data_IF_067792867386
#
_entry.id   IF_067792867386
#
_cell.length_a   1.000
_cell.length_b   1.000
_cell.length_c   1.000
_cell.angle_alpha   90.00
_cell.angle_beta   90.00
_cell.angle_gamma   90.00
#
_symmetry.space_group_name_H-M   'P 1'
#
loop_
_entity.id
_entity.type
_entity.pdbx_description
1 polymer ?
#
# COMPACT_ATOMS: atom_id res chain seq x y z
N UNK A 1 3.23 -13.80 -19.50
CA UNK A 1 3.10 -12.91 -18.04
C UNK A 1 2.79 -11.89 -18.82
N UNK A 2 2.17 -10.78 -17.71
CA UNK A 2 1.75 -9.66 -17.95
C UNK A 2 2.62 -8.85 -16.68
N UNK A 3 3.71 -7.86 -17.07
CA UNK A 3 4.62 -7.21 -15.63
C UNK A 3 4.06 -6.01 -15.22
N UNK A 4 3.96 -5.69 -13.86
CA UNK A 4 3.35 -4.90 -13.10
C UNK A 4 3.81 -3.66 -14.16
N UNK A 5 4.87 -2.87 -14.68
CA UNK A 5 5.73 -1.97 -14.99
C UNK A 5 4.63 -1.79 -16.39
N UNK A 6 4.27 -2.56 -17.25
CA UNK A 6 3.91 -2.55 -18.52
C UNK A 6 2.51 -2.45 -18.34
N UNK A 7 2.25 -2.50 -17.11
CA UNK A 7 0.25 -2.14 -17.30
C UNK A 7 -0.39 -0.75 -17.39
N UNK A 8 -1.03 -0.42 -17.90
CA UNK A 8 -1.64 1.25 -17.67
C UNK A 8 -3.23 0.39 -17.62
N UNK A 9 -3.84 1.26 -17.03
CA UNK A 9 -5.92 1.69 -16.40
C UNK A 9 -6.50 1.03 -17.63
N UNK A 10 -6.60 1.41 -18.03
CA UNK A 10 -7.47 0.80 -19.68
C UNK A 10 -7.44 -0.29 -19.87
N UNK A 11 -5.90 -0.90 -19.69
CA UNK A 11 -6.02 -2.28 -20.06
C UNK A 11 -6.33 -3.43 -18.95
N UNK A 12 -6.10 -2.99 -17.65
CA UNK A 12 -6.80 -3.44 -17.11
C UNK A 12 -7.74 -3.43 -15.97
N UNK A 13 -8.68 -2.45 -16.99
CA UNK A 13 -10.22 -2.39 -16.86
C UNK A 13 -10.77 -3.23 -17.73
N UNK A 14 -10.23 -3.05 -18.69
CA UNK A 14 -10.74 -4.06 -19.64
C UNK A 14 -10.63 -5.64 -19.85
N UNK A 15 -9.48 -5.93 -19.40
CA UNK A 15 -9.12 -6.94 -18.97
C UNK A 15 -9.27 -7.91 -17.68
N UNK A 16 -9.80 -7.09 -16.87
CA UNK A 16 -10.42 -7.71 -16.07
C UNK A 16 -11.75 -7.30 -15.11
N UNK A 17 -12.41 -6.27 -15.95
CA UNK A 17 -13.87 -5.24 -16.12
C UNK A 17 -13.94 -5.14 -14.86
N UNK A 18 -12.77 -4.00 -14.96
CA UNK A 18 -12.62 -3.44 -13.65
C UNK A 18 -13.66 -2.17 -13.70
N UNK A 19 -13.83 -1.29 -11.93
CA UNK A 19 -14.85 -0.44 -12.40
C UNK A 19 -14.39 0.54 -11.63
N UNK A 20 -13.76 1.58 -12.01
CA UNK A 20 -13.00 2.79 -11.47
C UNK A 20 -14.51 3.77 -10.45
N UNK A 21 -14.43 3.50 -9.17
CA UNK A 21 -15.59 4.18 -8.42
C UNK A 21 -15.01 5.60 -8.03
N UNK A 22 -16.21 6.74 -7.97
CA UNK A 22 -15.96 7.90 -7.55
C UNK A 22 -15.60 7.57 -5.60
N UNK A 23 -14.58 8.99 -5.38
CA UNK A 23 -13.95 8.58 -3.69
C UNK A 23 -15.31 8.53 -2.70
N UNK A 24 -16.34 8.82 -3.59
CA UNK A 24 -17.73 9.11 -2.27
C UNK A 24 -18.35 7.95 -2.39
N UNK A 25 -18.43 6.91 -3.42
CA UNK A 25 -18.65 5.49 -3.77
C UNK A 25 -18.06 4.34 -3.29
N UNK A 26 -16.55 4.43 -2.12
CA UNK A 26 -16.05 3.76 -2.21
C UNK A 26 -16.06 3.84 -0.43
N UNK A 27 -16.94 3.23 0.57
CA UNK A 27 -16.91 3.40 1.82
C UNK A 27 -15.20 3.23 2.46
N UNK A 28 -14.96 1.95 2.26
CA UNK A 28 -13.74 1.50 2.74
C UNK A 28 -12.45 2.50 2.80
N UNK A 29 -12.34 2.85 1.24
CA UNK A 29 -11.58 4.07 1.46
C UNK A 29 -11.55 5.30 1.93
N UNK A 30 -12.74 6.09 2.09
CA UNK A 30 -13.10 7.10 3.35
C UNK A 30 -12.85 6.56 4.23
N UNK A 31 -12.79 5.66 4.87
CA UNK A 31 -13.25 4.95 6.12
C UNK A 31 -11.63 5.19 6.87
N UNK A 32 -10.72 4.48 5.76
CA UNK A 32 -8.90 4.85 6.10
C UNK A 32 -9.01 6.13 5.99
N UNK A 33 -8.81 7.01 4.90
CA UNK A 33 -8.72 8.32 4.93
C UNK A 33 -9.05 9.19 5.79
N UNK A 34 -10.62 8.85 6.63
CA UNK A 34 -11.17 9.44 7.48
C UNK A 34 -10.44 9.32 8.77
N UNK A 35 -9.90 8.18 9.16
CA UNK A 35 -9.84 7.60 10.36
C UNK A 35 -8.86 8.07 11.30
N UNK A 36 -8.73 7.93 12.53
CA UNK A 36 -8.25 8.85 13.58
C UNK A 36 -6.95 8.03 14.27
N UNK A 37 -6.04 8.54 14.23
CA UNK A 37 -4.65 8.44 14.79
C UNK A 37 -4.25 9.32 15.80
N UNK A 38 -3.58 9.38 16.98
CA UNK A 38 -2.89 9.77 17.40
C UNK A 38 -1.38 10.47 16.87
N UNK A 39 -1.23 11.91 16.73
CA UNK A 39 0.34 11.95 16.13
C UNK A 39 0.37 12.56 17.37
N UNK A 40 1.76 12.00 18.03
CA UNK A 40 2.67 12.97 19.18
C UNK A 40 2.99 13.63 18.58
N UNK A 41 3.54 15.11 19.75
CA UNK A 41 4.66 16.11 19.73
C UNK A 41 5.70 15.50 19.02
N UNK A 42 6.43 14.38 19.34
CA UNK A 42 7.62 13.79 19.27
C UNK A 42 7.29 13.62 17.82
N UNK A 43 6.49 12.66 17.25
CA UNK A 43 6.23 12.26 15.78
C UNK A 43 5.82 13.59 14.99
N UNK A 44 5.34 14.62 15.66
CA UNK A 44 4.66 15.55 14.58
C UNK A 44 6.58 16.85 14.66
N UNK A 45 6.99 17.25 15.30
CA UNK A 45 8.11 17.36 15.55
C UNK A 45 9.03 16.56 14.11
N UNK A 46 8.97 14.81 14.16
CA UNK A 46 10.26 14.53 13.18
C UNK A 46 9.30 14.31 11.72
N UNK A 47 8.15 14.43 11.62
CA UNK A 47 7.30 14.77 10.10
C UNK A 47 7.87 15.97 9.58
N UNK A 48 7.54 17.08 10.77
CA UNK A 48 8.21 18.50 10.32
C UNK A 48 9.22 18.40 9.85
N UNK A 49 10.21 18.09 10.54
CA UNK A 49 11.59 17.55 9.63
C UNK A 49 11.88 17.10 8.47
N UNK A 50 10.88 16.18 8.19
CA UNK A 50 10.89 15.28 7.06
C UNK A 50 10.49 16.34 6.12
N UNK A 51 9.39 16.76 6.52
CA UNK A 51 8.91 17.76 5.11
C UNK A 51 9.42 19.15 4.83
N UNK A 52 10.36 19.97 5.76
CA UNK A 52 11.24 20.84 5.97
C UNK A 52 12.91 20.03 4.82
N UNK A 53 13.36 19.16 5.26
CA UNK A 53 14.10 18.29 4.40
C UNK A 53 13.51 17.72 2.73
N UNK A 54 12.53 17.43 2.66
CA UNK A 54 11.69 17.29 1.30
C UNK A 54 11.56 18.78 0.47
N UNK A 55 11.15 19.94 1.17
CA UNK A 55 10.93 20.97 0.32
C UNK A 55 12.61 21.41 -0.12
N UNK A 56 13.34 21.64 0.66
CA UNK A 56 14.45 21.98 0.51
C UNK A 56 15.49 21.30 -0.66
N UNK A 57 15.28 19.59 -0.68
CA UNK A 57 16.15 18.79 -1.10
C UNK A 57 15.52 17.77 -2.48
N UNK A 58 14.29 17.64 -2.85
CA UNK A 58 13.93 17.04 -3.32
C UNK A 58 13.70 17.28 -5.18
N UNK A 59 13.66 18.21 -5.39
CA UNK A 59 14.41 18.60 -6.88
C UNK A 59 15.72 17.99 -6.92
N UNK A 60 16.91 17.61 -5.99
CA UNK A 60 18.02 17.35 -6.42
C UNK A 60 17.99 15.75 -6.42
N UNK A 61 17.10 15.35 -5.52
CA UNK A 61 17.21 13.80 -5.30
C UNK A 61 17.05 12.78 -6.41
N UNK A 62 17.27 11.61 -7.35
CA UNK A 62 16.86 10.57 -7.82
C UNK A 62 15.81 9.72 -6.99
N UNK A 63 15.51 9.11 -7.30
CA UNK A 63 14.25 8.17 -7.09
C UNK A 63 15.24 7.33 -5.72
N UNK A 64 16.55 7.11 -5.36
CA UNK A 64 16.71 6.21 -4.15
C UNK A 64 17.06 7.17 -3.33
N UNK A 65 17.49 8.25 -3.47
CA UNK A 65 17.39 9.53 -2.92
C UNK A 65 16.12 9.83 -1.95
N UNK A 66 15.40 9.91 -2.53
CA UNK A 66 13.96 10.06 -2.02
C UNK A 66 13.60 9.21 -1.36
N UNK A 67 13.39 8.04 -1.86
CA UNK A 67 13.43 6.62 -1.00
C UNK A 67 14.12 6.78 0.38
N UNK A 68 15.49 6.82 0.60
CA UNK A 68 16.10 6.84 1.48
C UNK A 68 15.89 7.87 2.68
N UNK A 69 15.70 9.20 2.25
CA UNK A 69 15.69 10.54 2.86
C UNK A 69 14.31 10.80 3.30
N UNK A 70 13.40 10.36 2.36
CA UNK A 70 11.90 10.87 3.21
C UNK A 70 11.04 9.57 3.13
N UNK A 71 10.62 8.57 2.46
CA UNK A 71 9.71 7.43 2.09
C UNK A 71 10.12 6.59 3.46
N UNK A 72 11.33 6.17 3.66
CA UNK A 72 11.81 5.34 4.43
C UNK A 72 11.67 5.59 5.65
N UNK A 73 12.02 6.47 5.93
CA UNK A 73 12.35 7.41 7.10
C UNK A 73 10.62 7.59 8.05
N UNK A 74 9.73 8.46 6.91
CA UNK A 74 8.37 8.15 7.24
C UNK A 74 7.48 6.94 7.42
N UNK A 75 8.14 5.69 6.71
CA UNK A 75 7.53 4.42 7.03
C UNK A 75 8.50 4.12 8.40
N UNK A 76 9.45 4.34 8.65
CA UNK A 76 10.06 3.64 9.73
C UNK A 76 9.10 3.97 11.00
N UNK A 77 8.90 5.43 10.84
CA UNK A 77 8.28 6.32 12.05
C UNK A 77 7.04 5.52 12.33
N UNK A 78 6.33 5.22 10.89
CA UNK A 78 5.06 4.30 11.56
C UNK A 78 4.88 2.99 12.11
N UNK A 79 6.15 2.28 11.94
CA UNK A 79 6.36 1.32 12.68
C UNK A 79 5.63 0.22 11.93
N UNK A 80 5.33 0.00 10.56
CA UNK A 80 4.93 -1.64 10.49
C UNK A 80 5.60 -2.98 10.86
N UNK A 81 5.51 -3.20 12.02
CA UNK A 81 6.02 -4.31 12.67
C UNK A 81 4.84 -4.45 13.50
N UNK A 82 3.89 -5.42 13.43
CA UNK A 82 3.44 -5.77 15.08
C UNK A 82 3.30 -7.62 15.61
N UNK A 83 3.93 -7.74 16.30
CA UNK A 83 4.23 -9.37 16.84
C UNK A 83 4.61 -10.10 15.51
N UNK A 84 5.96 -9.61 14.65
CA UNK A 84 6.16 -10.25 13.81
C UNK A 84 4.92 -11.31 12.52
N UNK A 85 3.99 -10.94 13.07
CA UNK A 85 2.86 -10.97 12.02
C UNK A 85 2.54 -10.88 10.89
N UNK A 86 3.36 -9.21 10.65
CA UNK A 86 3.36 -8.47 9.28
C UNK A 86 3.97 -7.72 8.88
N UNK A 87 4.62 -7.18 7.87
CA UNK A 87 6.03 -6.10 8.03
C UNK A 87 5.71 -5.41 6.58
N UNK A 88 6.14 -4.14 6.68
CA UNK A 88 6.96 -3.56 5.60
C UNK A 88 7.75 -4.40 4.62
N UNK A 89 8.00 -4.67 3.68
CA UNK A 89 8.73 -5.50 2.07
C UNK A 89 9.10 -4.64 1.16
N UNK A 90 10.50 -4.28 1.01
CA UNK A 90 10.85 -3.34 -0.17
C UNK A 90 11.49 -4.41 -1.10
N UNK A 91 10.76 -3.68 -2.46
CA UNK A 91 12.01 -4.42 -3.58
C UNK A 91 11.64 -5.90 -3.80
N UNK A 92 10.79 -6.75 -2.94
CA UNK A 92 10.17 -8.23 -3.15
C UNK A 92 9.10 -8.22 -4.12
N UNK A 93 9.50 -9.54 -4.85
CA UNK A 93 9.05 -10.12 -5.89
C UNK A 93 7.36 -10.29 -5.67
N UNK A 94 6.15 -10.28 -6.28
CA UNK A 94 5.04 -10.33 -6.10
C UNK A 94 4.10 -10.85 -7.62
N UNK A 95 4.38 -12.12 -7.85
CA UNK A 95 3.48 -12.74 -8.76
C UNK A 95 2.36 -13.57 -7.97
N UNK A 96 1.29 -13.58 -9.21
CA UNK A 96 0.11 -14.71 -9.48
C UNK A 96 -0.44 -14.47 -10.32
N UNK A 97 -1.73 -15.43 -10.53
CA UNK A 97 -2.46 -15.40 -11.63
C UNK A 97 -3.98 -15.25 -11.25
N UNK A 98 -4.35 -14.01 -12.15
CA UNK A 98 -5.48 -12.77 -12.15
C UNK A 98 -6.55 -13.10 -12.98
N UNK A 99 -7.49 -14.31 -13.29
CA UNK A 99 -8.63 -14.83 -13.90
C UNK A 99 -7.83 -15.33 -15.03
N UNK A 100 -6.63 -16.59 -14.97
CA UNK A 100 -6.12 -16.94 -15.83
C UNK A 100 -4.83 -16.08 -16.44
N UNK A 101 -4.30 -14.67 -16.34
CA UNK A 101 -3.15 -14.09 -16.67
C UNK A 101 -2.18 -14.35 -15.50
N UNK A 102 -1.48 -14.82 -15.64
CA UNK A 102 -0.09 -14.64 -15.43
C UNK A 102 0.70 -13.32 -15.05
N UNK A 103 0.42 -12.62 -13.92
CA UNK A 103 1.00 -11.18 -13.34
C UNK A 103 2.10 -10.95 -12.52
N UNK A 104 3.22 -10.32 -12.77
CA UNK A 104 4.05 -10.22 -11.87
C UNK A 104 4.89 -9.00 -11.87
N UNK A 105 5.66 -8.67 -11.00
CA UNK A 105 6.48 -7.64 -10.73
C UNK A 105 7.54 -7.35 -9.49
N UNK A 106 7.88 -6.34 -8.75
CA UNK A 106 8.88 -5.74 -7.56
C UNK A 106 7.80 -4.26 -7.37
N UNK A 107 6.70 -4.44 -6.36
CA UNK A 107 6.24 -2.95 -5.98
C UNK A 107 7.40 -2.24 -5.06
N UNK A 108 7.22 -1.36 -5.59
CA UNK A 108 8.38 0.13 -4.50
C UNK A 108 8.15 -0.89 -3.08
N UNK A 109 7.47 -0.75 -2.26
CA UNK A 109 6.55 -1.63 -1.47
C UNK A 109 5.25 -2.15 -0.93
N UNK A 110 5.63 -3.07 -0.05
CA UNK A 110 4.49 -4.09 0.01
C UNK A 110 3.96 -4.01 1.99
N UNK A 111 3.15 -3.93 2.42
CA UNK A 111 2.88 -4.76 3.59
C UNK A 111 2.03 -5.80 4.11
N UNK A 112 2.85 -6.80 3.85
CA UNK A 112 2.32 -8.06 4.33
C UNK A 112 2.39 -9.00 5.42
N UNK A 113 1.68 -10.20 5.72
CA UNK A 113 2.16 -11.02 6.54
C UNK A 113 3.52 -11.69 6.67
N UNK A 114 3.98 -12.23 7.86
CA UNK A 114 5.26 -12.93 7.46
C UNK A 114 6.79 -12.06 8.39
N UNK A 115 7.60 -12.70 8.80
CA UNK A 115 8.61 -11.71 9.23
C UNK A 115 9.98 -11.90 8.14
N UNK A 116 10.42 -12.70 7.38
CA UNK A 116 11.86 -12.60 6.68
C UNK A 116 11.07 -12.28 5.43
N UNK A 117 9.82 -13.07 4.63
CA UNK A 117 9.40 -12.95 3.38
C UNK A 117 8.29 -12.83 3.47
N UNK A 118 7.13 -11.93 2.48
CA UNK A 118 5.95 -11.47 2.33
C UNK A 118 5.30 -13.09 2.09
N UNK A 119 4.14 -12.88 2.90
CA UNK A 119 2.84 -13.67 2.56
C UNK A 119 1.65 -13.48 2.04
N UNK A 120 0.77 -12.96 2.67
CA UNK A 120 0.03 -11.88 2.32
C UNK A 120 -0.80 -10.44 2.44
N UNK A 121 -0.49 -9.92 1.19
CA UNK A 121 0.26 -8.64 1.19
C UNK A 121 -1.49 -7.51 1.43
N UNK A 122 -1.32 -6.78 1.82
CA UNK A 122 -2.62 -6.20 2.32
C UNK A 122 -2.66 -4.65 1.63
N UNK A 123 -1.18 -3.94 1.57
CA UNK A 123 -0.76 -2.96 1.20
C UNK A 123 -0.17 -2.94 -0.30
N UNK A 124 -0.20 -2.21 -1.17
CA UNK A 124 0.99 -2.38 -2.35
C UNK A 124 1.45 -0.48 -2.35
N UNK A 125 2.41 -0.54 -2.37
CA UNK A 125 3.51 0.74 -2.82
C UNK A 125 4.36 0.86 -4.20
N UNK A 126 3.96 2.18 -4.83
CA UNK A 126 4.65 2.31 -6.08
C UNK A 126 5.11 3.85 -6.04
N UNK A 127 6.29 4.08 -6.71
CA UNK A 127 6.62 5.52 -6.83
C UNK A 127 6.69 5.97 -8.23
N UNK A 128 6.53 6.84 -9.02
CA UNK A 128 6.90 7.35 -10.37
C UNK A 128 7.89 7.44 -10.46
N UNK A 129 8.73 6.68 -11.45
CA UNK A 129 10.17 6.66 -11.89
C UNK A 129 10.26 7.48 -13.07
N UNK A 130 10.33 8.68 -12.51
CA UNK A 130 10.44 9.96 -14.31
C UNK A 130 11.75 9.41 -14.69
N UNK A 131 12.95 8.89 -14.45
CA UNK A 131 14.36 9.19 -15.28
C UNK A 131 14.30 7.74 -15.38
N UNK A 132 13.90 6.73 -14.94
CA UNK A 132 14.07 5.46 -15.47
C UNK A 132 12.43 4.46 -16.33
N UNK A 133 11.26 5.39 -16.16
CA UNK A 133 10.80 4.77 -16.71
C UNK A 133 9.52 6.58 -17.03
N UNK A 134 9.76 7.43 -17.62
CA UNK A 134 9.09 8.34 -17.97
C UNK A 134 7.64 7.88 -18.21
N UNK A 135 7.16 7.54 -19.52
CA UNK A 135 5.50 6.69 -19.56
C UNK A 135 5.14 5.25 -18.70
N UNK A 136 5.93 5.22 -17.64
CA UNK A 136 5.40 4.39 -16.51
C UNK A 136 3.92 4.78 -16.22
N UNK A 137 3.36 3.96 -15.80
CA UNK A 137 1.90 4.46 -15.32
C UNK A 137 1.86 4.01 -13.55
N UNK A 138 2.61 4.90 -12.73
CA UNK A 138 2.82 4.26 -11.69
C UNK A 138 0.99 3.84 -10.45
N UNK A 139 0.17 4.17 -10.74
CA UNK A 139 -0.99 3.95 -10.34
C UNK A 139 -1.47 2.69 -11.48
N UNK A 140 -1.41 2.30 -12.24
CA UNK A 140 -1.76 1.07 -13.13
C UNK A 140 -0.59 0.51 -12.42
N UNK A 141 0.50 0.27 -12.34
CA UNK A 141 1.75 -0.31 -11.77
C UNK A 141 0.92 -0.99 -10.07
N UNK A 142 0.54 -0.04 -9.35
CA UNK A 142 -0.03 -0.22 -8.19
C UNK A 142 -1.44 -1.16 -8.31
N UNK A 143 -2.36 -0.40 -8.73
CA UNK A 143 -3.38 -1.32 -9.05
C UNK A 143 -3.21 -2.90 -9.35
N UNK A 144 -2.20 -3.48 -10.80
CA UNK A 144 -1.41 -4.47 -11.06
C UNK A 144 -1.31 -5.20 -9.75
N UNK A 145 -0.51 -4.73 -8.94
CA UNK A 145 -0.05 -5.37 -7.68
C UNK A 145 -1.04 -5.47 -6.80
N UNK A 146 -1.68 -4.79 -6.67
CA UNK A 146 -2.93 -4.89 -5.29
C UNK A 146 -4.59 -6.01 -6.44
N UNK A 147 -4.22 -6.33 -7.64
CA UNK A 147 -4.83 -7.27 -8.06
C UNK A 147 -4.56 -8.55 -7.71
N UNK A 148 -2.84 -9.05 -7.76
CA UNK A 148 -2.12 -9.99 -7.74
C UNK A 148 -2.18 -10.24 -6.19
N UNK A 149 -2.21 -9.42 -5.20
CA UNK A 149 -2.55 -9.30 -3.88
C UNK A 149 -4.11 -10.04 -3.20
N UNK A 150 -5.05 -9.44 -4.24
CA UNK A 150 -6.46 -9.74 -3.74
C UNK A 150 -6.19 -11.32 -4.26
N UNK A 151 -5.93 -11.88 -5.22
CA UNK A 151 -5.84 -13.26 -5.31
C UNK A 151 -5.02 -14.03 -4.39
N UNK A 152 -3.97 -13.81 -4.01
CA UNK A 152 -3.14 -14.57 -2.30
C UNK A 152 -3.97 -14.42 -1.61
N UNK A 153 -4.69 -13.62 -1.49
CA UNK A 153 -5.94 -13.14 -0.42
C UNK A 153 -6.98 -14.02 -0.39
N UNK A 154 -7.31 -14.68 -1.69
CA UNK A 154 -8.70 -15.10 -2.20
C UNK A 154 -9.39 -14.45 -1.57
N UNK A 155 -9.60 -12.48 -1.83
CA UNK A 155 -10.49 -12.10 -2.14
C UNK A 155 -11.48 -11.69 -0.73
N UNK A 156 -10.70 -11.83 0.71
CA UNK A 156 -11.43 -12.38 1.38
C UNK A 156 -11.69 -10.69 2.23
N UNK A 157 -10.63 -9.95 1.86
CA UNK A 157 -10.55 -8.59 2.11
C UNK A 157 -10.09 -7.83 1.15
N UNK A 158 -10.48 -6.34 1.38
CA UNK A 158 -9.61 -5.16 0.62
C UNK A 158 -8.00 -5.22 0.27
N UNK A 159 -7.97 -4.69 -0.47
CA UNK A 159 -6.18 -4.20 -0.68
C UNK A 159 -6.28 -3.05 -0.85
N UNK A 160 -5.67 -2.95 -0.21
CA UNK A 160 -5.47 -0.90 -0.05
C UNK A 160 -3.44 -0.62 -0.87
N UNK A 161 -3.57 0.29 -1.61
CA UNK A 161 -2.53 0.67 -2.22
C UNK A 161 -2.44 2.78 -1.91
N UNK A 162 -0.84 2.50 -2.56
CA UNK A 162 -0.50 3.77 -2.58
C UNK A 162 0.69 4.14 -3.86
N UNK A 163 0.10 5.27 -4.78
CA UNK A 163 1.04 5.58 -5.31
C UNK A 163 1.67 7.08 -5.67
N UNK A 164 2.67 7.39 -5.36
CA UNK A 164 3.56 8.67 -5.60
C UNK A 164 4.31 9.20 -6.43
N UNK A 165 3.97 10.49 -6.92
CA UNK A 165 4.25 11.04 -8.71
C UNK A 165 4.97 12.66 -7.63
N UNK A 166 6.23 12.53 -7.50
CA UNK A 166 6.76 13.44 -6.85
C UNK A 166 6.86 13.70 -5.39
N UNK A 167 5.83 14.77 -4.87
CA UNK A 167 5.65 14.91 -3.69
C UNK A 167 4.09 14.99 -3.62
N UNK A 168 3.47 14.52 -4.06
CA UNK A 168 2.05 13.88 -4.50
C UNK A 168 1.82 12.33 -3.94
N UNK A 169 1.15 12.41 -3.14
CA UNK A 169 0.53 10.98 -2.31
C UNK A 169 -1.15 10.59 -2.60
N UNK A 170 -1.50 9.67 -3.58
CA UNK A 170 -2.64 9.02 -3.76
C UNK A 170 -2.85 7.45 -3.38
N UNK A 171 -4.00 7.74 -2.47
CA UNK A 171 -4.36 6.71 -1.90
C UNK A 171 -5.19 5.24 -2.69
N UNK A 172 -5.46 4.66 -2.58
CA UNK A 172 -6.23 3.73 -3.27
C UNK A 172 -6.84 2.20 -2.61
N UNK A 173 -7.70 1.73 -2.83
CA UNK A 173 -8.20 0.76 -2.44
C UNK A 173 -9.17 -0.32 -3.60
N UNK A 174 -9.03 -1.31 -3.89
CA UNK A 174 -9.56 -2.53 -4.55
C UNK A 174 -10.46 -3.54 -3.64
N UNK A 175 -11.78 -3.99 -4.15
CA UNK A 175 -12.41 -5.06 -3.43
C UNK A 175 -13.61 -5.65 -4.21
N UNK A 176 -12.79 -6.66 -5.21
CA UNK A 176 -13.55 -7.29 -5.98
C UNK A 176 -13.23 -6.69 -7.35
N UNK A 177 -14.09 -6.45 -7.99
CA UNK A 177 -14.04 -5.11 -9.30
C UNK A 177 -14.10 -3.94 -8.85
N UNK A 178 -14.22 -3.38 -8.16
CA UNK A 178 -14.04 -2.09 -7.79
C UNK A 178 -12.84 -1.67 -7.02
N UNK A 179 -12.38 -0.12 -7.64
CA UNK A 179 -11.31 0.47 -7.08
C UNK A 179 -11.62 1.67 -6.83
N UNK A 180 -11.08 2.68 -6.15
CA UNK A 180 -11.05 3.91 -6.13
C UNK A 180 -9.79 4.18 -6.08
N UNK A 181 -9.59 6.09 -5.98
CA UNK A 181 -8.21 6.95 -5.91
C UNK A 181 -8.88 7.72 -5.05
N UNK A 182 -8.13 8.52 -4.22
CA UNK A 182 -7.86 9.88 -3.28
C UNK A 182 -7.43 11.01 -4.27
N UNK A 183 -7.70 11.80 -3.80
CA UNK A 183 -7.30 13.38 -4.62
C UNK A 183 -5.46 13.24 -3.93
N UNK A 184 -4.58 13.85 -4.48
CA UNK A 184 -3.47 13.89 -4.08
C UNK A 184 -2.88 14.79 -2.53
N UNK A 185 -2.19 14.02 -1.80
CA UNK A 185 -2.15 14.71 -0.66
C UNK A 185 -0.17 15.25 -0.88
N UNK A 186 -0.28 16.34 -0.79
CA UNK A 186 0.95 17.43 -0.87
C UNK A 186 2.29 17.08 0.12
N UNK A 187 3.18 16.58 0.08
CA UNK A 187 3.73 15.74 1.32
C UNK A 187 4.70 17.31 1.51
N UNK A 188 4.69 18.36 0.81
CA UNK A 188 6.18 19.38 1.08
C UNK A 188 4.85 20.73 1.97
N UNK A 189 3.39 20.39 2.18
CA UNK A 189 2.10 20.76 3.11
C UNK A 189 2.09 20.94 4.39
N UNK A 190 0.92 21.34 4.83
CA UNK A 190 0.15 20.44 6.05
C UNK A 190 -0.20 19.36 5.90
N UNK A 191 -0.41 18.85 4.57
CA UNK A 191 -1.12 17.15 4.20
C UNK A 191 0.32 16.14 4.91
N UNK A 192 1.44 15.92 4.90
CA UNK A 192 2.32 15.02 5.10
C UNK A 192 1.78 14.95 6.81
N UNK A 193 0.80 15.57 7.98
CA UNK A 193 0.34 14.86 8.88
C UNK A 193 -0.74 14.19 8.54
N UNK A 194 -1.59 14.52 7.34
CA UNK A 194 -2.57 13.51 6.95
C UNK A 194 -1.55 12.05 6.08
N UNK A 195 -0.74 12.36 5.36
CA UNK A 195 0.10 11.32 4.97
C UNK A 195 0.13 10.36 6.28
N UNK A 196 1.05 10.72 7.04
CA UNK A 196 1.34 10.21 8.02
C UNK A 196 0.27 9.47 9.24
N UNK A 197 -0.90 10.25 9.19
CA UNK A 197 -1.99 9.58 9.81
C UNK A 197 -2.87 8.74 9.19
N UNK A 198 -2.85 8.63 7.83
CA UNK A 198 -3.16 7.62 6.97
C UNK A 198 -2.30 6.44 7.03
N UNK A 199 -1.31 6.35 7.01
CA UNK A 199 -0.65 5.21 7.52
C UNK A 199 -0.49 4.50 8.30
N UNK A 200 -0.93 5.62 9.70
CA UNK A 200 -1.10 5.31 10.86
C UNK A 200 -2.21 3.99 11.43
N UNK A 201 -3.47 4.72 10.56
CA UNK A 201 -4.87 4.08 10.36
C UNK A 201 -4.64 2.37 9.50
N UNK A 202 -3.58 2.88 8.81
CA UNK A 202 -3.97 1.43 7.86
C UNK A 202 -3.05 0.32 8.80
N UNK A 203 -1.79 0.95 9.39
CA UNK A 203 -1.23 -0.23 10.46
C UNK A 203 -2.37 -0.80 11.67
N UNK A 204 -3.34 0.36 11.85
CA UNK A 204 -4.27 -0.43 13.14
C UNK A 204 -5.16 -1.29 11.99
N UNK A 205 -5.95 -1.02 10.86
CA UNK A 205 -6.83 -1.85 10.30
C UNK A 205 -5.86 -3.20 9.65
N UNK A 206 -4.81 -3.70 9.87
CA UNK A 206 -3.89 -4.36 9.02
C UNK A 206 -4.12 -5.21 10.61
N UNK A 207 -3.41 -4.88 11.57
CA UNK A 207 -3.67 -4.96 12.60
C UNK A 207 -5.04 -6.21 13.32
N UNK A 208 -6.34 -5.32 12.93
CA UNK A 208 -7.53 -5.67 13.48
C UNK A 208 -7.89 -6.94 12.16
N UNK A 209 -7.48 -6.96 11.07
CA UNK A 209 -7.52 -8.18 10.51
C UNK A 209 -6.63 -9.34 10.53
N UNK A 210 -5.56 -9.00 10.67
CA UNK A 210 -4.39 -10.04 11.05
C UNK A 210 -5.11 -10.72 12.19
N UNK A 211 -5.45 -10.28 13.45
CA UNK A 211 -6.13 -10.75 14.76
C UNK A 211 -7.27 -11.50 14.07
N UNK A 212 -8.66 -11.11 13.02
CA UNK A 212 -9.55 -11.67 13.02
C UNK A 212 -9.14 -13.02 12.73
N UNK A 213 -8.37 -12.85 11.36
CA UNK A 213 -7.62 -14.34 10.76
C UNK A 213 -6.96 -15.16 11.85
N UNK A 214 -6.24 -15.04 12.85
CA UNK A 214 -5.81 -15.99 13.59
C UNK A 214 -6.88 -16.49 14.56
N UNK A 215 -8.24 -15.67 14.97
CA UNK A 215 -9.25 -16.31 15.52
C UNK A 215 -9.72 -17.40 14.79
N UNK A 216 -10.22 -17.14 13.48
CA UNK A 216 -11.00 -18.26 12.92
C UNK A 216 -9.82 -19.42 12.37
N UNK A 217 -8.95 -19.14 12.28
CA UNK A 217 -7.95 -20.01 12.21
C UNK A 217 -7.67 -21.24 13.47
N UNK A 218 -8.06 -20.66 14.62
CA UNK A 218 -7.79 -21.32 16.00
C UNK A 218 -9.26 -22.60 16.35
N UNK A 219 -10.31 -21.61 15.24
CA UNK A 219 -12.09 -22.17 16.02
C UNK A 219 -12.40 -23.38 14.84
N UNK A 220 -11.30 -23.46 13.65
CA UNK A 220 -10.98 -24.74 13.13
C UNK A 220 -9.97 -25.63 13.29
N UNK A 221 -9.62 -25.94 14.18
CA UNK A 221 -8.77 -26.93 15.07
C UNK A 221 -9.60 -27.87 15.55
N UNK A 222 -9.69 -29.16 15.27
CA UNK A 222 -10.46 -30.32 15.96
C UNK A 222 -10.37 -30.69 16.94
N UNK A 223 -11.23 -31.14 18.25
CA UNK A 223 -11.28 -30.98 19.28
C UNK A 223 -9.99 -32.47 19.59
N UNK A 224 -8.73 -32.44 20.07
CA UNK A 224 -7.59 -33.29 19.97
C UNK A 224 -8.19 -34.20 21.40
N UNK A 225 -9.13 -35.56 20.75
CA UNK A 225 -9.41 -36.70 21.33
C UNK A 225 -8.06 -37.05 22.29
N UNK A 226 -8.19 -36.33 23.45
CA UNK A 226 -7.18 -37.00 24.70
C UNK A 226 -7.50 -38.74 24.73
N UNK A 227 -6.65 -39.79 24.83
CA UNK A 227 -6.58 -40.93 24.73
C UNK A 227 -5.83 -41.09 25.90
#
# INVERSE_FOLDING_TARGET
MLTFKNCTLDQLDDMFGLKPLPLKQMPVLQTWLGGQSEISEQERGYVSLLREYLQEHAEDWNEQEFSMNFIGPLFALVKFDYDRKFALFAQRSLNGVVEGTEMGGRPDGMIATGYRRPKKPYFCFQKYKKEKDPEGDPQAQALAAMLVAQEINEHQFPVYGCHVRGRLWFFMVIQGKEYAVSDGYLATREDIFDIFRILKVLKQMIIEQVNRTSYTDMAHLPETKVC
#
